data_IF_274397032925
#
_entry.id   IF_274397032925
#
_cell.length_a   1.000
_cell.length_b   1.000
_cell.length_c   1.000
_cell.angle_alpha   90.00
_cell.angle_beta   90.00
_cell.angle_gamma   90.00
#
_symmetry.space_group_name_H-M   'P 1'
#
loop_
_entity.id
_entity.type
_entity.pdbx_description
1 polymer ?
#
# COMPACT_ATOMS: atom_id res chain seq x y z
N UNK A 1 20.79 22.20 2.22
CA UNK A 1 21.27 23.15 1.30
C UNK A 1 21.34 22.45 0.03
N UNK A 2 21.06 22.96 -1.15
CA UNK A 2 21.76 22.36 -2.70
C UNK A 2 23.36 22.41 -3.13
N UNK A 3 23.19 21.98 -3.03
CA UNK A 3 24.95 21.71 -3.98
C UNK A 3 24.71 21.13 -5.18
N UNK A 4 26.44 21.41 -5.65
CA UNK A 4 26.65 20.72 -6.87
C UNK A 4 27.36 19.36 -6.55
N UNK A 5 27.15 18.42 -7.69
CA UNK A 5 28.02 17.05 -7.58
C UNK A 5 29.64 17.14 -6.82
N UNK A 6 30.07 18.38 -7.56
CA UNK A 6 31.65 19.05 -7.45
C UNK A 6 31.76 19.05 -6.01
N UNK A 7 30.99 19.85 -5.13
CA UNK A 7 30.86 20.18 -4.23
C UNK A 7 30.09 19.13 -2.70
N UNK A 8 29.40 18.26 -3.29
CA UNK A 8 28.88 17.16 -2.66
C UNK A 8 30.02 16.00 -2.28
N UNK A 9 31.01 16.01 -3.77
CA UNK A 9 31.92 14.82 -3.19
C UNK A 9 33.33 15.62 -2.52
N UNK A 10 33.08 16.69 -2.47
CA UNK A 10 34.04 17.39 -1.49
C UNK A 10 34.16 17.30 0.18
N UNK A 11 32.41 17.70 0.25
CA UNK A 11 31.71 17.71 2.01
C UNK A 11 31.48 16.19 2.32
N UNK A 12 31.39 15.36 1.58
CA UNK A 12 30.92 13.82 2.06
C UNK A 12 31.76 12.81 1.98
N UNK A 13 33.03 12.85 0.99
CA UNK A 13 34.28 12.43 0.88
C UNK A 13 33.74 10.90 0.50
N UNK A 14 34.29 10.12 0.97
CA UNK A 14 34.33 8.38 0.20
C UNK A 14 33.09 7.42 0.41
N UNK A 15 32.58 8.43 1.49
CA UNK A 15 31.19 7.98 1.79
C UNK A 15 30.15 7.89 0.57
N UNK A 16 30.03 9.14 -0.10
CA UNK A 16 29.02 8.92 -1.20
C UNK A 16 29.45 8.38 -2.59
N UNK A 17 31.23 7.88 -2.73
CA UNK A 17 31.38 7.07 -4.21
C UNK A 17 30.75 5.66 -3.74
N UNK A 18 30.76 5.41 -2.80
CA UNK A 18 29.85 3.52 -2.68
C UNK A 18 28.49 3.36 -3.59
N UNK A 19 27.67 4.71 -3.06
CA UNK A 19 26.63 4.70 -3.34
C UNK A 19 25.71 5.51 -4.31
N UNK A 20 26.42 6.10 -5.39
CA UNK A 20 26.31 6.26 -6.33
C UNK A 20 25.64 5.54 -7.29
N UNK A 21 24.79 5.60 -8.41
CA UNK A 21 24.33 4.99 -9.31
C UNK A 21 25.62 5.31 -10.61
N UNK A 22 26.25 3.96 -11.13
CA UNK A 22 27.14 4.24 -12.13
C UNK A 22 26.67 4.94 -13.50
N UNK A 23 27.61 6.43 -14.12
CA UNK A 23 26.80 7.09 -14.33
C UNK A 23 26.13 8.65 -14.65
N UNK A 24 26.54 8.77 -13.16
CA UNK A 24 25.34 10.22 -12.95
C UNK A 24 26.12 11.20 -13.54
N UNK A 25 25.58 12.34 -14.15
CA UNK A 25 26.01 13.23 -15.38
C UNK A 25 27.15 14.61 -13.77
N UNK A 26 27.81 14.69 -14.80
CA UNK A 26 28.84 16.17 -14.23
C UNK A 26 27.76 17.15 -13.68
N UNK A 27 26.79 17.26 -13.96
CA UNK A 27 25.72 18.55 -13.69
C UNK A 27 24.66 18.10 -12.73
N UNK A 28 24.83 17.52 -12.06
CA UNK A 28 23.75 16.56 -11.33
C UNK A 28 23.82 17.76 -10.01
N UNK A 29 22.76 17.99 -9.19
CA UNK A 29 22.65 18.58 -7.62
C UNK A 29 22.24 17.17 -6.71
N UNK A 30 22.56 17.71 -5.28
CA UNK A 30 22.56 16.82 -4.70
C UNK A 30 21.78 18.01 -3.16
N UNK A 31 20.73 17.14 -2.36
CA UNK A 31 20.34 18.36 -1.32
C UNK A 31 20.97 17.77 -0.16
N UNK A 32 21.90 18.11 0.76
CA UNK A 32 22.49 17.97 2.12
C UNK A 32 21.72 18.64 3.00
N UNK A 33 22.22 18.00 4.30
CA UNK A 33 22.00 18.75 5.53
C UNK A 33 22.37 20.11 5.77
N UNK A 34 21.81 20.87 6.82
CA UNK A 34 22.29 22.14 6.70
C UNK A 34 23.79 22.04 7.24
N UNK A 35 24.40 20.92 8.15
CA UNK A 35 25.80 21.06 8.13
C UNK A 35 26.52 20.66 7.17
N UNK A 36 26.04 20.05 6.00
CA UNK A 36 26.51 18.87 4.74
C UNK A 36 26.84 17.82 4.82
N UNK A 37 26.88 17.05 6.03
CA UNK A 37 27.48 15.94 6.41
C UNK A 37 26.60 14.81 6.16
N UNK A 38 25.22 15.43 5.78
CA UNK A 38 24.07 14.10 5.23
C UNK A 38 23.35 14.16 4.11
N UNK A 39 23.08 13.32 3.06
CA UNK A 39 22.70 13.51 1.88
C UNK A 39 21.40 13.34 2.12
N UNK A 40 20.65 14.05 1.98
CA UNK A 40 19.12 14.29 1.85
C UNK A 40 18.53 14.03 0.58
N UNK A 41 19.05 13.91 -0.33
CA UNK A 41 18.46 13.39 -2.00
C UNK A 41 19.21 13.38 -3.28
N UNK A 42 19.20 13.44 -4.15
CA UNK A 42 19.82 12.99 -5.59
C UNK A 42 20.20 11.89 -5.79
N UNK A 43 21.39 11.60 -7.18
CA UNK A 43 21.45 12.97 -8.25
C UNK A 43 20.19 13.69 -8.32
N UNK A 44 19.96 14.77 -8.79
CA UNK A 44 19.08 16.04 -9.52
C UNK A 44 19.55 16.45 -10.35
N UNK A 45 18.80 16.32 -11.56
CA UNK A 45 19.30 16.59 -13.07
C UNK A 45 19.73 18.27 -13.42
N UNK A 46 18.99 18.92 -12.35
CA UNK A 46 19.04 20.25 -12.07
C UNK A 46 18.58 20.76 -10.38
N UNK A 47 19.07 21.90 -10.48
CA UNK A 47 18.73 23.35 -9.24
C UNK A 47 17.53 23.06 -8.83
N UNK A 48 16.23 22.89 -9.91
CA UNK A 48 14.85 23.21 -9.25
C UNK A 48 14.58 21.69 -9.17
N UNK A 49 15.03 20.75 -9.80
CA UNK A 49 14.60 19.30 -9.02
C UNK A 49 14.75 19.64 -7.76
N UNK A 50 16.02 19.59 -7.39
CA UNK A 50 16.87 19.80 -6.08
C UNK A 50 16.08 20.36 -4.99
N UNK A 51 15.49 21.90 -5.63
CA UNK A 51 15.10 22.55 -4.44
C UNK A 51 13.39 21.79 -4.44
N UNK A 52 12.68 21.49 -5.81
CA UNK A 52 11.84 20.88 -5.18
C UNK A 52 11.88 20.20 -4.33
N UNK A 53 12.72 18.88 -4.18
CA UNK A 53 12.94 18.62 -3.25
C UNK A 53 12.98 19.12 -1.21
N UNK A 54 14.20 20.06 -1.89
CA UNK A 54 14.35 20.41 -0.48
C UNK A 54 13.02 21.10 0.03
N UNK A 55 12.22 21.91 -0.73
CA UNK A 55 10.74 22.02 -0.31
C UNK A 55 9.93 20.60 0.58
N UNK A 56 10.06 19.68 -0.44
CA UNK A 56 9.19 18.38 0.32
C UNK A 56 9.78 18.30 1.47
N UNK A 57 11.09 17.82 2.03
CA UNK A 57 12.10 17.83 3.29
C UNK A 57 11.64 18.95 3.90
N UNK A 58 12.05 20.22 3.32
CA UNK A 58 11.53 21.27 4.25
C UNK A 58 9.92 21.13 5.00
N UNK A 59 8.88 20.82 4.23
CA UNK A 59 7.35 20.36 4.67
C UNK A 59 7.94 18.96 5.37
N UNK A 60 8.46 18.03 5.56
CA UNK A 60 8.60 17.25 6.81
C UNK A 60 9.17 17.80 7.79
N UNK A 61 9.92 18.52 7.53
CA UNK A 61 10.61 19.14 9.01
C UNK A 61 9.86 20.50 10.16
N UNK A 62 8.71 20.97 9.05
CA UNK A 62 7.91 21.95 9.73
C UNK A 62 6.75 21.77 10.17
N UNK A 63 6.46 19.76 10.18
CA UNK A 63 4.97 19.86 10.49
C UNK A 63 4.98 19.78 11.94
N UNK A 64 6.03 20.40 12.85
CA UNK A 64 5.92 20.71 14.32
C UNK A 64 5.00 22.24 14.41
N UNK A 65 4.95 22.83 13.67
CA UNK A 65 4.04 23.99 13.08
C UNK A 65 2.62 24.18 12.28
N UNK A 66 1.72 24.20 12.72
CA UNK A 66 0.71 24.20 11.61
C UNK A 66 -0.02 24.91 10.69
N UNK A 67 0.59 26.16 10.45
CA UNK A 67 -0.11 27.63 10.11
C UNK A 67 0.67 27.95 8.78
N UNK A 68 1.58 27.32 8.77
CA UNK A 68 2.42 27.30 7.43
C UNK A 68 2.00 26.73 6.02
N UNK A 69 0.45 26.25 6.11
CA UNK A 69 0.13 24.98 5.05
C UNK A 69 -0.11 25.45 3.71
N UNK A 70 -0.51 27.01 3.74
CA UNK A 70 -1.30 27.15 2.75
C UNK A 70 -0.61 27.64 1.44
N UNK A 71 0.43 28.02 1.27
CA UNK A 71 1.39 28.88 0.00
C UNK A 71 2.04 28.05 -0.85
N UNK A 72 2.59 27.13 -0.70
CA UNK A 72 3.88 27.58 -2.29
C UNK A 72 3.76 25.39 -2.53
N UNK A 73 3.74 24.63 -2.63
CA UNK A 73 3.35 23.59 -3.95
C UNK A 73 2.06 23.54 -4.27
N UNK A 74 1.99 23.27 -5.30
CA UNK A 74 0.87 23.23 -6.41
C UNK A 74 0.37 22.01 -6.61
N UNK A 75 0.39 20.73 -5.68
CA UNK A 75 0.29 19.87 -5.76
C UNK A 75 -0.33 18.52 -5.08
N UNK A 76 -0.16 19.51 -3.55
CA UNK A 76 -0.57 18.37 -2.87
C UNK A 76 -2.46 18.89 -2.37
N UNK A 77 -2.76 19.98 -2.86
CA UNK A 77 -4.21 19.53 -3.06
C UNK A 77 -4.77 18.89 -4.36
N UNK A 78 -4.01 18.20 -4.91
CA UNK A 78 -4.71 17.42 -6.27
C UNK A 78 -5.35 16.19 -4.80
N UNK A 79 -7.00 15.86 -5.78
CA UNK A 79 -7.24 14.64 -5.56
C UNK A 79 -7.19 13.82 -6.46
N UNK A 80 -6.27 12.76 -5.52
CA UNK A 80 -6.04 10.93 -5.83
C UNK A 80 -6.82 9.92 -5.93
N UNK A 81 -7.77 10.34 -5.03
CA UNK A 81 -8.78 9.54 -4.58
C UNK A 81 -10.03 9.22 -5.04
N UNK A 82 -11.14 8.51 -5.16
CA UNK A 82 -12.51 8.78 -6.15
C UNK A 82 -13.09 9.65 -4.87
N UNK A 83 -13.29 9.60 -3.65
CA UNK A 83 -14.14 9.78 -2.56
C UNK A 83 -13.23 11.29 -2.35
N UNK A 84 -12.35 12.01 -2.79
CA UNK A 84 -11.87 13.04 -2.77
C UNK A 84 -10.79 13.54 -2.27
N UNK A 85 -9.68 12.56 -1.67
CA UNK A 85 -8.92 12.57 -0.34
C UNK A 85 -7.84 13.12 -1.87
N UNK A 86 -6.87 14.13 -1.07
CA UNK A 86 -6.09 14.81 -1.62
C UNK A 86 -4.60 13.55 -1.51
N UNK A 87 -3.88 14.37 -2.42
CA UNK A 87 -2.10 14.10 -2.09
C UNK A 87 -1.54 14.27 -0.64
N UNK A 88 -2.04 15.19 -0.58
CA UNK A 88 -1.57 15.80 1.53
C UNK A 88 -2.04 15.00 2.09
N UNK A 89 -3.12 14.34 2.39
CA UNK A 89 -4.38 13.28 3.28
C UNK A 89 -3.48 11.96 3.24
N UNK A 90 -3.67 11.58 1.76
CA UNK A 90 -2.91 10.37 2.18
C UNK A 90 -1.38 10.35 2.06
N UNK A 91 -0.75 11.56 2.42
CA UNK A 91 0.47 11.33 2.52
C UNK A 91 0.70 11.73 4.23
N UNK A 92 -0.09 12.47 4.76
CA UNK A 92 -0.28 12.71 6.31
C UNK A 92 -0.87 11.12 6.92
N UNK A 93 -1.70 10.26 6.32
CA UNK A 93 -1.87 8.97 6.80
C UNK A 93 -0.82 8.18 6.38
N UNK A 94 -0.20 8.45 5.56
CA UNK A 94 1.14 7.24 5.95
C UNK A 94 2.40 7.75 6.51
N UNK A 95 2.48 8.88 7.02
CA UNK A 95 3.48 8.95 7.57
C UNK A 95 2.94 8.95 9.41
N UNK A 96 1.89 9.01 9.68
CA UNK A 96 1.17 8.82 10.74
C UNK A 96 1.10 6.96 10.81
N UNK A 97 0.85 6.33 10.01
CA UNK A 97 0.06 4.68 9.75
C UNK A 97 1.37 4.09 9.02
N UNK A 98 2.05 4.19 8.50
CA UNK A 98 3.13 3.70 7.51
C UNK A 98 3.95 2.63 8.22
N UNK A 99 4.51 3.29 9.26
CA UNK A 99 4.98 2.18 10.33
C UNK A 99 3.98 0.74 10.79
N UNK A 100 3.05 0.90 11.03
CA UNK A 100 2.29 -0.21 11.46
C UNK A 100 2.11 -0.98 9.29
N UNK A 101 1.83 -0.10 8.40
CA UNK A 101 2.24 -0.89 7.85
C UNK A 101 3.16 -1.90 7.14
N UNK A 102 4.66 -1.41 7.21
CA UNK A 102 5.80 -1.65 6.49
C UNK A 102 5.69 -2.84 7.41
N UNK A 103 5.79 -3.95 8.25
CA UNK A 103 5.55 -5.22 8.49
C UNK A 103 5.12 -5.83 7.22
N UNK A 104 4.20 -5.72 6.76
CA UNK A 104 3.12 -6.10 5.48
C UNK A 104 3.65 -6.12 4.37
N UNK A 105 4.33 -5.66 3.79
CA UNK A 105 5.41 -5.12 2.93
C UNK A 105 7.04 -5.77 2.64
N UNK A 106 7.57 -5.76 4.40
CA UNK A 106 8.84 -6.37 4.17
C UNK A 106 9.00 -7.56 3.69
N UNK A 107 10.09 -7.61 2.85
CA UNK A 107 10.37 -9.13 2.20
C UNK A 107 9.41 -9.95 1.13
N UNK A 108 8.22 -8.93 0.95
CA UNK A 108 7.66 -9.22 -0.26
C UNK A 108 7.57 -8.15 -1.26
N UNK A 109 7.51 -8.49 -2.83
CA UNK A 109 7.61 -7.75 -3.90
C UNK A 109 6.31 -6.93 -3.77
N UNK A 110 5.83 -6.32 -4.16
CA UNK A 110 4.89 -5.08 -4.24
C UNK A 110 4.01 -4.20 -5.13
N UNK A 111 2.77 -4.37 -4.79
CA UNK A 111 2.11 -3.60 -6.81
C UNK A 111 1.85 -2.17 -5.63
N UNK A 112 2.13 -1.36 -6.35
CA UNK A 112 2.10 0.02 -5.86
C UNK A 112 0.83 0.48 -6.92
N UNK A 113 -0.21 1.27 -6.46
CA UNK A 113 -1.27 2.07 -7.56
C UNK A 113 -1.03 3.24 -7.20
N UNK A 114 -0.65 3.67 -8.38
CA UNK A 114 -0.52 5.40 -8.53
C UNK A 114 -1.91 5.93 -8.91
N UNK A 115 -2.19 7.20 -8.14
CA UNK A 115 -3.22 8.09 -8.41
C UNK A 115 -3.47 9.02 -9.10
N UNK A 116 -3.26 9.29 -10.72
CA UNK A 116 -3.28 10.76 -11.43
C UNK A 116 -3.67 11.30 -11.34
N UNK A 117 -5.23 11.33 -10.85
CA UNK A 117 -6.33 12.42 -10.61
C UNK A 117 -7.07 12.02 -11.52
N UNK A 118 -8.68 12.29 -10.66
CA UNK A 118 -10.12 11.43 -10.69
C UNK A 118 -10.27 10.06 -10.59
N UNK A 119 -10.43 9.27 -11.88
CA UNK A 119 -10.83 8.10 -11.92
C UNK A 119 -9.64 7.53 -12.67
N UNK A 120 -8.36 8.03 -12.99
CA UNK A 120 -6.91 7.67 -13.35
C UNK A 120 -5.96 6.38 -12.20
N UNK A 121 -5.95 6.01 -12.25
CA UNK A 121 -5.20 5.10 -11.58
C UNK A 121 -3.91 3.81 -12.25
N UNK A 122 -2.54 3.83 -12.02
CA UNK A 122 -2.05 3.08 -12.63
C UNK A 122 -0.97 2.03 -11.77
N UNK A 123 -1.32 0.96 -11.91
CA UNK A 123 -0.85 -0.09 -11.35
C UNK A 123 0.54 -0.63 -11.91
N UNK A 124 1.69 0.12 -10.70
CA UNK A 124 3.08 -0.60 -11.20
C UNK A 124 3.72 -1.47 -10.16
N UNK A 125 4.24 -2.65 -11.04
CA UNK A 125 4.69 -4.01 -10.46
C UNK A 125 6.33 -3.99 -10.37
N UNK A 126 7.09 -2.87 -11.30
CA UNK A 126 8.31 -2.80 -11.49
C UNK A 126 8.98 -1.50 -11.57
N UNK A 127 10.50 -1.12 -11.62
CA UNK A 127 10.83 -0.26 -11.31
C UNK A 127 11.33 0.38 -12.86
N UNK A 128 11.55 1.15 -12.87
CA UNK A 128 12.00 1.62 -14.39
C UNK A 128 13.39 0.62 -15.06
N UNK A 129 13.86 0.24 -14.22
CA UNK A 129 15.48 -0.79 -14.30
C UNK A 129 14.42 -1.89 -14.64
N UNK A 130 12.99 -2.30 -14.33
CA UNK A 130 12.35 -3.92 -14.95
C UNK A 130 12.72 -4.48 -13.49
N UNK A 131 13.51 -3.94 -12.23
CA UNK A 131 12.89 -5.12 -11.51
C UNK A 131 12.15 -4.90 -10.49
N UNK A 132 11.61 -5.61 -9.25
CA UNK A 132 10.19 -5.46 -9.05
C UNK A 132 10.65 -4.82 -7.62
N UNK A 133 9.41 -3.80 -7.45
CA UNK A 133 9.38 -2.80 -6.56
C UNK A 133 9.81 -4.13 -5.47
N UNK A 134 10.45 -3.64 -4.30
CA UNK A 134 10.57 -4.06 -2.75
C UNK A 134 10.68 -2.56 -1.97
N UNK A 135 9.67 -2.79 -1.10
CA UNK A 135 9.93 -1.68 0.05
C UNK A 135 10.17 -2.17 1.10
N UNK A 136 10.81 -1.48 2.15
CA UNK A 136 11.40 -2.22 3.37
C UNK A 136 11.91 -1.46 4.29
N UNK A 137 11.67 0.13 4.03
CA UNK A 137 12.09 1.47 4.57
C UNK A 137 10.89 2.50 4.72
N UNK A 138 10.25 2.60 5.80
CA UNK A 138 9.54 3.89 5.92
C UNK A 138 9.89 5.09 5.22
N UNK A 139 11.38 5.74 5.34
CA UNK A 139 11.68 7.20 4.82
C UNK A 139 12.65 7.06 4.00
N UNK A 140 12.84 8.15 3.01
CA UNK A 140 14.32 8.07 2.06
C UNK A 140 13.73 8.44 0.29
N UNK A 141 14.48 9.04 -0.20
CA UNK A 141 14.32 9.03 -2.11
C UNK A 141 14.72 7.81 -2.55
N UNK A 142 14.57 6.85 -2.32
CA UNK A 142 14.93 5.00 -2.64
C UNK A 142 13.54 4.64 -3.27
N UNK A 143 13.59 3.83 -3.88
CA UNK A 143 11.84 2.69 -4.41
C UNK A 143 12.04 1.51 -3.37
N UNK A 144 12.78 1.53 -2.65
CA UNK A 144 12.70 0.63 -1.12
C UNK A 144 12.28 1.45 -0.29
N UNK A 145 11.76 2.66 -0.30
CA UNK A 145 11.33 3.82 0.69
C UNK A 145 9.71 3.86 0.49
N UNK A 146 8.57 3.55 1.69
CA UNK A 146 7.58 3.85 1.55
C UNK A 146 7.33 5.60 0.79
N UNK A 147 8.35 6.19 1.76
CA UNK A 147 8.07 7.86 1.13
C UNK A 147 7.97 8.36 -0.20
N UNK A 148 9.28 7.27 -0.62
CA UNK A 148 9.48 7.58 -2.28
C UNK A 148 8.33 7.56 -3.09
N UNK A 149 7.66 6.35 -2.59
CA UNK A 149 6.52 6.00 -3.29
C UNK A 149 5.27 6.62 -3.28
N UNK A 150 4.89 7.24 -1.84
CA UNK A 150 3.72 8.27 -1.48
C UNK A 150 3.75 9.81 -2.30
N UNK A 151 5.24 10.36 -2.44
CA UNK A 151 5.39 11.48 -2.79
C UNK A 151 5.43 11.04 -4.30
N UNK A 152 5.58 10.24 -4.79
CA UNK A 152 4.92 9.79 -6.52
C UNK A 152 4.15 9.27 -6.62
N UNK A 153 3.05 9.99 -6.09
CA UNK A 153 1.25 9.60 -5.64
C UNK A 153 1.06 8.44 -5.53
N UNK A 154 1.69 7.30 -4.42
CA UNK A 154 1.37 6.05 -4.68
C UNK A 154 0.55 6.01 -3.58
N UNK A 155 -0.78 5.80 -3.37
CA UNK A 155 -2.12 5.08 -2.87
C UNK A 155 -2.41 3.83 -2.29
N UNK A 156 -1.87 3.14 -2.75
CA UNK A 156 -2.05 1.60 -2.62
C UNK A 156 -1.00 0.71 -2.61
N UNK A 157 -1.09 0.03 -1.88
CA UNK A 157 0.61 -1.05 -1.22
C UNK A 157 -0.69 -2.38 -1.13
N UNK A 158 0.30 -3.14 -2.00
CA UNK A 158 -0.45 -4.70 -2.11
C UNK A 158 0.70 -5.59 -2.13
N UNK A 159 1.39 -6.13 -1.47
CA UNK A 159 2.39 -7.44 -0.74
C UNK A 159 1.62 -8.18 -1.88
N UNK A 160 2.92 -8.38 -3.30
CA UNK A 160 2.71 -9.88 -4.25
C UNK A 160 2.62 -10.94 -3.22
N UNK A 161 2.01 -12.12 -3.91
CA UNK A 161 2.09 -13.59 -3.02
C UNK A 161 2.46 -14.30 -4.08
N UNK A 162 3.64 -15.37 -3.26
CA UNK A 162 4.35 -16.05 -4.27
C UNK A 162 3.88 -17.53 -4.66
N UNK A 163 4.92 -18.45 -4.32
CA UNK A 163 4.27 -20.06 -4.93
C UNK A 163 3.80 -20.51 -3.21
N UNK A 164 4.80 -19.86 -2.01
CA UNK A 164 4.42 -20.02 -0.96
C UNK A 164 4.19 -18.94 -0.43
N UNK A 165 3.09 -18.86 0.91
CA UNK A 165 2.88 -17.95 1.69
C UNK A 165 2.74 -18.09 2.92
N UNK A 166 3.06 -17.23 4.10
CA UNK A 166 2.78 -17.32 5.47
C UNK A 166 1.35 -16.51 5.33
N UNK A 167 0.63 -16.16 4.92
CA UNK A 167 -0.60 -15.82 5.13
C UNK A 167 -1.79 -15.96 4.18
N UNK A 168 -3.10 -16.27 4.75
CA UNK A 168 -4.18 -16.40 4.17
C UNK A 168 -5.08 -15.62 4.13
N UNK A 169 -6.70 -15.34 3.44
CA UNK A 169 -7.26 -14.69 3.55
C UNK A 169 -9.15 -15.04 2.97
N UNK A 170 -9.94 -14.60 3.14
CA UNK A 170 -10.97 -14.55 2.50
C UNK A 170 -11.37 -13.02 2.72
N UNK A 171 -11.43 -12.84 1.16
CA UNK A 171 -11.88 -11.58 0.90
C UNK A 171 -13.16 -11.51 0.47
N UNK A 172 -14.13 -10.41 1.25
CA UNK A 172 -15.48 -10.68 1.78
C UNK A 172 -16.22 -9.68 1.03
N UNK A 173 -16.94 -9.83 -0.13
CA UNK A 173 -17.42 -8.59 -1.27
C UNK A 173 -18.93 -8.92 -0.42
N UNK A 174 -19.41 -7.40 -0.25
CA UNK A 174 -20.70 -7.14 -0.73
C UNK A 174 -21.04 -6.46 -1.68
N UNK A 175 -22.52 -7.26 -2.45
CA UNK A 175 -22.85 -6.88 -3.57
C UNK A 175 -24.30 -6.56 -3.21
N UNK A 176 -24.57 -5.29 -2.99
CA UNK A 176 -26.64 -5.31 -2.71
C UNK A 176 -26.65 -3.40 -3.29
N UNK A 177 -27.71 -3.59 -3.51
CA UNK A 177 -28.61 -2.11 -3.63
C UNK A 177 -28.07 -1.38 -2.28
N UNK A 178 -28.44 0.19 -2.83
CA UNK A 178 -27.73 1.41 -1.78
C UNK A 178 -28.65 0.96 -0.49
N UNK A 179 -30.64 0.57 -0.78
CA UNK A 179 -30.96 0.69 0.24
C UNK A 179 -31.21 -0.67 1.15
N UNK A 180 -30.18 -1.75 0.64
CA UNK A 180 -29.55 -3.43 1.22
C UNK A 180 -28.40 -3.40 1.57
N UNK A 181 -27.42 -2.54 1.71
CA UNK A 181 -26.02 -2.40 1.89
C UNK A 181 -25.98 -2.63 3.30
N UNK A 182 -26.37 -1.64 4.05
CA UNK A 182 -26.62 -1.46 5.68
C UNK A 182 -27.11 -2.85 6.09
N UNK A 183 -27.97 -3.59 5.21
CA UNK A 183 -28.45 -4.94 6.10
C UNK A 183 -27.18 -5.98 5.74
N UNK A 184 -26.90 -5.95 4.54
CA UNK A 184 -25.76 -7.15 4.03
C UNK A 184 -24.57 -6.74 4.87
N UNK A 185 -23.94 -5.53 5.29
CA UNK A 185 -22.78 -5.12 5.90
C UNK A 185 -23.24 -6.16 7.11
N UNK A 186 -24.35 -5.54 8.02
CA UNK A 186 -24.65 -6.15 9.45
C UNK A 186 -24.48 -8.02 9.48
N UNK A 187 -24.52 -8.66 8.06
CA UNK A 187 -24.41 -9.78 8.49
C UNK A 187 -23.58 -10.51 7.96
N UNK A 188 -22.43 -9.61 7.02
CA UNK A 188 -21.28 -9.60 7.38
C UNK A 188 -20.41 -9.67 8.64
N UNK A 189 -21.12 -8.95 9.20
CA UNK A 189 -20.27 -8.63 10.84
C UNK A 189 -20.50 -10.17 11.53
N UNK A 190 -21.65 -10.36 11.68
CA UNK A 190 -21.96 -11.48 11.97
C UNK A 190 -21.57 -12.56 12.08
N UNK A 191 -21.00 -12.64 10.59
CA UNK A 191 -20.07 -13.88 9.96
C UNK A 191 -19.37 -14.06 10.25
N UNK A 192 -18.22 -13.10 10.45
CA UNK A 192 -16.50 -12.87 10.61
C UNK A 192 -16.19 -14.32 11.92
N UNK A 193 -16.87 -13.84 13.12
CA UNK A 193 -16.40 -14.93 13.76
C UNK A 193 -16.31 -16.64 13.15
N UNK A 194 -17.86 -16.71 12.97
CA UNK A 194 -18.19 -17.97 12.01
C UNK A 194 -16.47 -18.53 10.86
N UNK A 195 -16.69 -17.15 9.96
CA UNK A 195 -15.43 -17.51 8.80
C UNK A 195 -13.94 -17.15 9.52
N UNK A 196 -13.94 -16.76 10.82
CA UNK A 196 -12.49 -16.46 11.46
C UNK A 196 -12.29 -18.12 12.00
N UNK A 197 -13.48 -18.98 12.74
CA UNK A 197 -13.31 -20.20 13.65
C UNK A 197 -12.83 -21.32 12.10
N UNK A 198 -13.52 -20.89 10.62
CA UNK A 198 -13.61 -21.71 9.44
C UNK A 198 -11.71 -22.21 9.36
N UNK A 199 -11.05 -20.76 8.98
CA UNK A 199 -9.83 -20.62 8.95
C UNK A 199 -8.85 -21.39 10.26
N UNK A 200 -9.41 -21.35 10.95
CA UNK A 200 -8.99 -21.95 12.26
C UNK A 200 -9.18 -23.51 12.65
N UNK A 201 -9.76 -24.04 11.97
CA UNK A 201 -10.16 -25.11 11.81
C UNK A 201 -9.14 -25.79 10.78
N UNK A 202 -8.86 -25.01 9.60
CA UNK A 202 -7.99 -25.31 8.64
C UNK A 202 -6.53 -25.15 8.79
N UNK A 203 -5.59 -24.10 10.06
CA UNK A 203 -4.73 -23.37 9.83
C UNK A 203 -4.70 -23.08 11.23
N UNK A 204 -3.11 -23.19 11.73
CA UNK A 204 -2.83 -22.72 12.90
C UNK A 204 -2.14 -21.09 13.03
N UNK A 205 -2.83 -19.66 13.44
CA UNK A 205 -2.37 -19.06 13.02
C UNK A 205 -3.15 -17.70 13.77
N UNK A 206 -2.56 -16.79 13.63
CA UNK A 206 -3.25 -15.28 14.53
C UNK A 206 -3.82 -14.39 12.93
N UNK A 207 -5.18 -14.30 13.53
CA UNK A 207 -6.04 -14.11 12.58
C UNK A 207 -6.58 -12.34 12.80
N UNK A 208 -7.06 -11.96 12.00
CA UNK A 208 -7.27 -10.15 12.01
C UNK A 208 -8.59 -9.85 10.97
N UNK A 209 -9.54 -9.55 11.18
CA UNK A 209 -10.20 -9.19 10.14
C UNK A 209 -10.12 -7.46 10.25
N UNK A 210 -10.19 -7.21 8.54
CA UNK A 210 -10.40 -5.78 8.03
C UNK A 210 -10.75 -5.28 7.58
N UNK A 211 -11.36 -3.92 7.52
CA UNK A 211 -12.51 -3.37 6.89
C UNK A 211 -11.46 -2.68 5.70
N UNK A 212 -12.31 -3.02 4.29
CA UNK A 212 -11.08 -2.55 3.13
C UNK A 212 -11.14 -1.53 2.35
N UNK A 213 -11.94 -0.29 3.29
CA UNK A 213 -11.91 1.01 2.84
C UNK A 213 -13.56 1.28 3.26
N UNK A 214 -13.99 2.57 2.49
CA UNK A 214 -15.06 3.04 2.37
C UNK A 214 -16.14 2.11 1.70
N UNK A 215 -16.03 1.05 1.16
CA UNK A 215 -16.97 0.26 0.39
C UNK A 215 -17.47 -0.18 1.06
N UNK A 216 -16.96 -0.99 2.34
CA UNK A 216 -17.67 -2.13 3.28
C UNK A 216 -17.26 -3.53 3.24
N UNK A 217 -16.13 -3.53 2.39
CA UNK A 217 -15.66 -5.07 1.54
C UNK A 217 -14.92 -5.33 3.17
N UNK A 218 -14.84 -6.69 3.57
CA UNK A 218 -13.72 -6.86 4.91
C UNK A 218 -13.07 -8.25 4.54
N UNK A 219 -11.54 -8.05 4.89
CA UNK A 219 -10.83 -9.14 4.68
C UNK A 219 -10.31 -9.99 5.96
N UNK A 220 -10.76 -11.29 6.15
CA UNK A 220 -9.91 -12.04 7.34
C UNK A 220 -9.13 -12.56 7.06
N UNK A 221 -8.06 -12.24 7.63
CA UNK A 221 -6.42 -12.43 7.36
C UNK A 221 -5.76 -13.36 8.08
N UNK A 222 -5.51 -14.48 8.29
CA UNK A 222 -4.96 -15.21 9.06
C UNK A 222 -3.12 -15.24 8.81
N UNK A 223 -1.99 -14.70 9.59
CA UNK A 223 -0.96 -15.26 9.71
C UNK A 223 -0.51 -16.55 10.13
N UNK A 224 0.40 -17.34 9.19
CA UNK A 224 0.69 -18.57 9.68
C UNK A 224 2.06 -18.64 10.25
N UNK A 225 2.27 -19.74 11.19
CA UNK A 225 3.48 -19.86 11.75
C UNK A 225 4.79 -20.17 10.87
N UNK A 226 3.97 -21.04 9.98
CA UNK A 226 4.94 -21.27 8.22
C UNK A 226 4.53 -21.04 7.42
N UNK A 227 5.32 -21.20 6.23
CA UNK A 227 5.10 -20.77 4.96
C UNK A 227 4.30 -22.00 4.40
N UNK A 228 3.03 -22.00 3.39
CA UNK A 228 2.50 -23.18 2.84
C UNK A 228 2.28 -23.06 1.39
N UNK A 229 1.72 -23.91 0.91
CA UNK A 229 1.69 -23.83 -0.74
C UNK A 229 0.50 -22.99 -1.44
N UNK A 230 0.29 -22.00 -1.75
CA UNK A 230 -0.13 -21.32 -1.94
C UNK A 230 -1.57 -21.63 -2.62
N UNK A 231 -0.98 -22.09 -3.81
CA UNK A 231 -2.75 -22.91 -4.49
C UNK A 231 -3.43 -24.27 -3.82
N UNK A 232 -2.27 -24.72 -2.97
CA UNK A 232 -3.36 -25.98 -2.05
C UNK A 232 -3.82 -25.38 -0.91
N UNK A 233 -3.48 -24.36 -0.55
CA UNK A 233 -4.33 -23.52 0.66
C UNK A 233 -5.29 -22.77 0.00
N UNK A 234 -5.45 -22.10 -0.88
CA UNK A 234 -6.62 -21.52 -1.64
C UNK A 234 -7.72 -22.77 -2.14
N UNK A 235 -7.48 -23.52 -2.75
CA UNK A 235 -8.44 -24.68 -2.71
C UNK A 235 -8.76 -25.51 -1.52
N UNK A 236 -7.87 -25.60 -0.38
CA UNK A 236 -8.71 -26.30 0.81
C UNK A 236 -9.76 -25.00 1.40
N UNK A 237 -9.02 -23.53 1.09
CA UNK A 237 -10.18 -22.41 1.83
C UNK A 237 -11.34 -22.64 1.17
N UNK A 238 -11.27 -22.57 -0.25
CA UNK A 238 -12.24 -22.82 -1.52
C UNK A 238 -13.46 -23.77 -0.79
N UNK A 239 -12.80 -25.17 -0.95
CA UNK A 239 -13.57 -26.55 -0.62
C UNK A 239 -14.20 -25.98 0.62
N UNK A 240 -13.94 -25.52 1.71
CA UNK A 240 -14.49 -25.62 3.21
C UNK A 240 -15.56 -24.41 2.90
N UNK A 241 -15.45 -22.90 2.23
CA UNK A 241 -16.42 -22.84 2.26
C UNK A 241 -17.43 -23.06 1.31
N UNK A 242 -17.29 -23.70 0.38
CA UNK A 242 -17.94 -24.58 -0.67
C UNK A 242 -19.38 -25.42 0.15
N UNK A 243 -18.34 -26.05 0.95
CA UNK A 243 -18.91 -27.38 2.13
C UNK A 243 -20.13 -26.40 3.08
N UNK A 244 -19.86 -25.39 3.66
CA UNK A 244 -20.46 -24.80 4.63
C UNK A 244 -21.33 -23.67 3.56
N UNK A 245 -21.25 -23.22 2.82
CA UNK A 245 -22.33 -22.20 1.94
C UNK A 245 -22.90 -22.67 0.85
N UNK A 246 -22.96 -24.31 0.43
CA UNK A 246 -23.75 -24.53 -0.87
C UNK A 246 -24.88 -24.32 -1.07
N UNK A 247 -25.47 -24.04 0.20
CA UNK A 247 -26.86 -24.01 -0.24
C UNK A 247 -27.26 -22.43 0.39
N UNK A 248 -26.68 -21.64 0.41
CA UNK A 248 -26.77 -20.16 1.38
C UNK A 248 -27.45 -19.53 0.29
N UNK A 249 -28.49 -18.60 0.59
CA UNK A 249 -28.79 -17.97 -0.79
C UNK A 249 -27.86 -16.35 -0.71
N UNK A 250 -27.64 -16.07 0.44
CA UNK A 250 -26.82 -14.70 0.68
C UNK A 250 -25.74 -15.17 0.21
N UNK A 251 -24.94 -15.77 0.56
CA UNK A 251 -23.29 -15.89 1.03
C UNK A 251 -23.03 -17.12 -0.40
N UNK A 252 -21.64 -16.95 -1.13
CA UNK A 252 -21.70 -17.58 -1.61
C UNK A 252 -20.34 -17.65 -2.28
N UNK A 253 -19.14 -18.55 -2.89
CA UNK A 253 -18.07 -18.68 -3.64
C UNK A 253 -17.91 -18.20 -5.14
N UNK A 254 -18.86 -17.77 -5.60
CA UNK A 254 -19.21 -17.29 -7.04
C UNK A 254 -18.98 -16.01 -7.22
N UNK A 255 -18.90 -15.57 -8.18
CA UNK A 255 -19.55 -14.44 -8.65
C UNK A 255 -20.74 -14.09 -8.58
N UNK A 256 -21.29 -13.15 -7.57
CA UNK A 256 -23.08 -12.48 -7.39
C UNK A 256 -23.70 -12.83 -8.46
N UNK A 257 -23.33 -12.91 -9.90
CA UNK A 257 -24.18 -12.21 -10.35
C UNK A 257 -25.43 -11.58 -10.75
N UNK A 258 -26.63 -11.55 -11.28
CA UNK A 258 -27.67 -10.63 -11.29
C UNK A 258 -28.44 -10.58 -9.89
N UNK A 259 -28.05 -11.32 -8.78
CA UNK A 259 -28.81 -11.15 -7.88
C UNK A 259 -28.95 -9.85 -6.95
N UNK A 260 -29.99 -9.56 -6.42
CA UNK A 260 -30.07 -8.36 -5.66
C UNK A 260 -29.51 -8.53 -4.56
N UNK A 261 -29.01 -9.09 -3.79
CA UNK A 261 -28.10 -9.18 -2.79
C UNK A 261 -27.60 -10.21 -2.47
N UNK A 262 -26.45 -10.40 -2.22
CA UNK A 262 -25.33 -11.23 -1.92
C UNK A 262 -24.09 -10.74 -1.97
N UNK A 263 -23.16 -11.72 -0.81
CA UNK A 263 -21.98 -11.68 -0.59
C UNK A 263 -21.02 -13.03 -0.95
N UNK A 264 -19.79 -12.21 -1.88
CA UNK A 264 -19.00 -12.93 -1.89
C UNK A 264 -18.16 -13.11 -1.16
N UNK A 265 -17.54 -14.76 -0.99
CA UNK A 265 -16.29 -15.16 -0.07
C UNK A 265 -15.26 -15.54 -1.02
N UNK A 266 -14.95 -14.49 -1.41
CA UNK A 266 -13.59 -14.76 -2.88
C UNK A 266 -12.28 -15.13 -1.45
N UNK A 267 -11.69 -16.02 -2.58
CA UNK A 267 -10.28 -16.68 -2.38
C UNK A 267 -9.12 -16.73 -3.50
N UNK A 268 -9.80 -15.75 -5.10
CA UNK A 268 -9.19 -15.92 -6.33
C UNK A 268 -8.17 -15.22 -5.74
N UNK A 269 -7.73 -14.05 -5.16
CA UNK A 269 -6.63 -13.64 -4.99
C UNK A 269 -5.76 -14.24 -4.15
N UNK A 270 -5.79 -15.06 -3.39
CA UNK A 270 -5.13 -15.77 -3.09
C UNK A 270 -4.20 -17.42 -3.83
N UNK A 271 -3.43 -16.42 -5.25
CA UNK A 271 -2.82 -17.48 -5.78
C UNK A 271 -1.39 -16.74 -6.39
N UNK A 272 -0.23 -17.62 -7.05
CA UNK A 272 1.12 -17.23 -6.93
C UNK A 272 1.60 -16.31 -7.78
N UNK A 273 0.74 -15.52 -8.55
CA UNK A 273 0.33 -14.00 -8.68
C UNK A 273 0.00 -13.00 -8.62
N UNK A 274 -1.04 -13.49 -7.28
CA UNK A 274 -1.84 -12.49 -6.49
C UNK A 274 -1.35 -11.59 -5.75
N UNK A 275 -2.05 -10.79 -5.29
CA UNK A 275 -1.87 -10.08 -4.22
C UNK A 275 -3.35 -9.38 -3.32
N UNK A 276 -2.76 -9.04 -2.13
CA UNK A 276 -3.96 -8.36 -1.50
C UNK A 276 -3.43 -6.81 -0.92
N UNK A 277 -4.51 -5.73 -0.80
CA UNK A 277 -4.15 -4.98 -0.27
C UNK A 277 -3.26 -4.98 1.19
N UNK A 278 -2.36 -4.48 1.64
CA UNK A 278 -1.72 -4.52 2.74
C UNK A 278 -2.58 -3.77 3.87
N UNK A 279 -2.69 -3.96 5.22
CA UNK A 279 -2.81 -3.61 6.10
C UNK A 279 -2.78 -1.71 6.67
N UNK A 280 -3.37 -1.06 6.86
CA UNK A 280 -3.05 0.72 7.06
C UNK A 280 -3.03 1.16 5.30
N UNK A 281 -3.19 0.12 4.06
CA UNK A 281 -2.87 0.77 3.07
C UNK A 281 -3.95 1.66 2.93
N UNK A 282 -4.28 3.22 1.92
CA UNK A 282 -5.32 3.63 1.50
C UNK A 282 -5.92 2.87 0.53
N UNK A 283 -7.31 3.29 0.29
CA UNK A 283 -7.95 2.99 -0.68
C UNK A 283 -7.68 3.73 -1.90
N UNK A 284 -7.75 3.35 -2.98
CA UNK A 284 -8.39 4.07 -4.13
C UNK A 284 -9.68 4.72 -4.24
N UNK A 285 -10.69 4.19 -3.95
CA UNK A 285 -11.75 4.71 -3.39
C UNK A 285 -12.16 5.61 -2.30
N UNK A 286 -11.13 5.92 -1.79
CA UNK A 286 -11.14 6.29 -0.33
C UNK A 286 -10.57 5.64 1.13
N UNK A 287 -10.59 6.62 2.02
CA UNK A 287 -10.50 4.98 3.50
C UNK A 287 -9.25 4.76 3.11
N UNK A 288 -9.12 3.59 4.28
CA UNK A 288 -7.92 2.99 4.45
C UNK A 288 -8.11 1.42 4.54
N UNK A 289 -7.39 0.69 4.55
CA UNK A 289 -7.54 -0.71 5.24
C UNK A 289 -7.21 -0.81 6.53
N UNK A 290 -8.19 -0.99 7.20
CA UNK A 290 -7.75 -1.17 8.94
C UNK A 290 -8.76 -2.24 9.56
N UNK A 291 -8.06 -2.43 11.05
CA UNK A 291 -8.17 -3.69 12.02
C UNK A 291 -9.83 -3.31 11.66
N UNK A 292 -10.68 -4.43 12.31
CA UNK A 292 -12.43 -4.50 12.76
C UNK A 292 -11.91 -4.53 14.30
#
# INVERSE_FOLDING_TARGET
>A
MIVSKTTAEALLGKELKSAWPKGSRKTSYYLLSSTGERNLGGPYKNREKALERERQVQYFKRRSNPEDFHSRSHDWGQIVTLDGDSRGEVLDHYLKKGRYMLPYLKGHDVIVVLGLGGDNFVYRRKNPDGSRIRISQLRGDTPKSLEYWILRRGIEFHPVIGKTTDRVWIDVDVHASKGNLSKAKRMVRREIPYLESLLRGLYRGKIKAYASGNDGGVHIEMMLPSRVNTDKARRQILEALKSEYSDDELFTTRPCGSRRMCVRLDVTTLKNTGSVKAPYSFSKKGGYKRPL
#
